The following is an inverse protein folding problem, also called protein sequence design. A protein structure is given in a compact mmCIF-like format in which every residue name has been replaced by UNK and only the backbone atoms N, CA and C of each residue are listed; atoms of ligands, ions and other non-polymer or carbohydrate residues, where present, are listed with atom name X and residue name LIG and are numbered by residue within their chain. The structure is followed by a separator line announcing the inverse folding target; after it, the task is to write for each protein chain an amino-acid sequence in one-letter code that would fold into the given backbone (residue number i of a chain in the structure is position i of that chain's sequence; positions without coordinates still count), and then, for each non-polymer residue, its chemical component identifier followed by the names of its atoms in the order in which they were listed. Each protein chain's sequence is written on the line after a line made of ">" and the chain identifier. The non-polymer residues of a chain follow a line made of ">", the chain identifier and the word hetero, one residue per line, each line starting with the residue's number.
data_IF_295742047709
#
_entry.id   IF_295742047709
#
_cell.length_a   1.000
_cell.length_b   1.000
_cell.length_c   1.000
_cell.angle_alpha   90.00
_cell.angle_beta   90.00
_cell.angle_gamma   90.00
#
_symmetry.space_group_name_H-M   'P 1'
#
loop_
_entity.id
_entity.type
_entity.pdbx_description
1 polymer ?
#
# COMPACT_ATOMS: atom_id res chain seq x y z
N UNK A 1 13.95 -42.81 -34.53
CA UNK A 1 14.04 -41.84 -34.32
C UNK A 1 12.22 -41.70 -33.94
N UNK A 2 11.86 -41.40 -32.88
CA UNK A 2 10.36 -41.03 -32.63
C UNK A 2 10.34 -39.96 -32.29
N UNK A 3 9.36 -39.55 -33.20
CA UNK A 3 8.35 -38.27 -33.35
C UNK A 3 7.61 -38.29 -31.51
N UNK A 4 7.51 -37.30 -30.98
CA UNK A 4 6.44 -37.34 -29.63
C UNK A 4 6.03 -36.27 -30.12
N UNK A 5 4.66 -36.26 -30.51
CA UNK A 5 3.12 -36.06 -30.48
C UNK A 5 3.43 -35.15 -29.74
N UNK A 6 3.57 -33.83 -29.18
CA UNK A 6 3.07 -32.80 -28.11
C UNK A 6 1.88 -32.18 -28.85
N UNK A 7 0.85 -32.71 -27.58
CA UNK A 7 -0.60 -32.09 -27.39
C UNK A 7 -0.40 -31.08 -26.77
N UNK A 8 -0.53 -30.09 -27.27
CA UNK A 8 -0.97 -28.85 -26.52
C UNK A 8 -2.46 -28.43 -25.41
N UNK A 9 -2.06 -28.18 -24.27
CA UNK A 9 -3.41 -28.44 -23.51
C UNK A 9 -4.46 -27.58 -24.11
N UNK A 10 -5.49 -27.65 -24.51
CA UNK A 10 -6.59 -27.06 -24.99
C UNK A 10 -7.17 -25.80 -23.81
N UNK A 11 -6.73 -24.85 -24.41
CA UNK A 11 -7.15 -23.63 -23.67
C UNK A 11 -8.43 -22.88 -23.58
N UNK A 12 -9.04 -23.91 -22.48
CA UNK A 12 -10.77 -23.69 -22.22
C UNK A 12 -11.13 -22.09 -22.37
N UNK A 13 -11.51 -21.49 -23.39
CA UNK A 13 -11.91 -20.51 -23.37
C UNK A 13 -12.78 -19.62 -22.06
N UNK A 14 -11.52 -19.23 -21.23
CA UNK A 14 -12.76 -18.64 -19.63
C UNK A 14 -13.55 -17.38 -20.06
N UNK A 15 -14.53 -18.02 -20.33
CA UNK A 15 -15.78 -16.87 -20.32
C UNK A 15 -15.42 -15.46 -19.41
N UNK A 16 -15.42 -14.46 -19.92
CA UNK A 16 -14.93 -13.16 -19.36
C UNK A 16 -16.08 -12.96 -19.14
N UNK A 17 -16.58 -13.25 -17.74
CA UNK A 17 -17.02 -12.32 -16.88
C UNK A 17 -16.97 -10.87 -16.55
N UNK A 18 -17.27 -9.99 -17.22
CA UNK A 18 -17.72 -8.70 -17.09
C UNK A 18 -17.30 -8.55 -15.31
N UNK A 19 -16.33 -8.24 -14.65
CA UNK A 19 -16.42 -7.80 -13.03
C UNK A 19 -17.76 -6.56 -12.93
N UNK A 20 -19.40 -6.83 -13.19
CA UNK A 20 -19.78 -6.05 -12.28
C UNK A 20 -19.43 -6.14 -11.02
N UNK A 21 -18.82 -4.28 -10.27
CA UNK A 21 -18.62 -5.08 -9.13
C UNK A 21 -19.86 -5.08 -8.43
N UNK A 22 -19.63 -6.01 -7.67
CA UNK A 22 -20.67 -6.28 -7.03
C UNK A 22 -21.20 -5.15 -6.25
N UNK A 23 -22.26 -4.94 -5.69
CA UNK A 23 -22.89 -4.01 -5.18
C UNK A 23 -22.19 -4.08 -3.63
N UNK A 24 -21.50 -2.97 -3.17
CA UNK A 24 -20.63 -3.15 -1.96
C UNK A 24 -21.63 -3.68 -0.93
N UNK A 25 -21.12 -4.23 0.30
CA UNK A 25 -21.97 -5.03 1.42
C UNK A 25 -22.06 -4.16 2.48
N UNK A 26 -20.87 -3.96 2.58
CA UNK A 26 -20.44 -2.52 3.60
C UNK A 26 -20.25 -1.34 3.07
N UNK A 27 -20.83 -0.32 4.22
CA UNK A 27 -19.89 1.20 3.69
C UNK A 27 -19.66 1.57 4.80
N UNK A 28 -18.28 1.80 4.69
CA UNK A 28 -17.36 2.07 5.66
C UNK A 28 -17.29 4.01 5.58
N UNK A 29 -17.64 4.64 6.55
CA UNK A 29 -16.97 5.98 6.72
C UNK A 29 -15.75 6.09 7.08
N UNK A 30 -15.23 6.70 6.15
CA UNK A 30 -13.23 7.03 6.46
C UNK A 30 -12.59 8.63 6.46
N UNK A 31 -11.72 8.60 7.25
CA UNK A 31 -11.16 10.21 6.70
C UNK A 31 -9.80 9.74 6.39
N UNK A 32 -9.01 10.66 6.07
CA UNK A 32 -7.87 10.72 5.35
C UNK A 32 -7.15 11.47 6.50
N UNK A 33 -5.78 11.35 7.02
CA UNK A 33 -4.91 11.92 8.35
C UNK A 33 -3.77 11.77 7.84
N UNK A 34 -3.28 13.10 6.76
CA UNK A 34 -1.51 12.80 6.27
C UNK A 34 -1.43 12.52 4.98
N UNK A 35 -1.07 13.33 3.88
CA UNK A 35 -0.73 12.79 2.51
C UNK A 35 0.01 13.77 1.96
N UNK A 36 1.29 13.49 3.02
CA UNK A 36 2.69 13.67 2.06
C UNK A 36 3.09 12.64 1.07
N UNK A 37 2.76 11.60 0.40
CA UNK A 37 3.15 11.26 -0.87
C UNK A 37 1.34 11.27 -1.40
N UNK A 38 1.72 10.81 -2.92
CA UNK A 38 0.55 11.42 -3.69
C UNK A 38 -0.24 9.87 -3.95
N UNK A 39 -0.02 8.65 -3.26
CA UNK A 39 -0.63 7.58 -3.45
C UNK A 39 -2.25 7.22 -2.73
N UNK A 40 -1.93 8.77 -1.65
CA UNK A 40 -3.21 9.02 -0.98
C UNK A 40 -4.24 9.12 -1.97
N UNK A 41 -4.18 9.58 -3.19
CA UNK A 41 -5.18 9.58 -4.15
C UNK A 41 -5.65 8.02 -4.57
N UNK A 42 -5.02 7.43 -5.07
CA UNK A 42 -5.40 5.56 -5.09
C UNK A 42 -5.85 5.45 -4.13
N UNK A 43 -5.33 5.26 -2.95
CA UNK A 43 -6.13 4.67 -1.97
C UNK A 43 -7.72 5.16 -1.79
N UNK A 44 -7.58 6.50 -1.10
CA UNK A 44 -9.11 7.07 -1.48
C UNK A 44 -9.84 6.43 -2.59
N UNK A 45 -9.37 6.38 -3.81
CA UNK A 45 -10.41 5.94 -5.39
C UNK A 45 -9.96 4.21 -4.98
N UNK A 46 -9.25 3.61 -4.00
CA UNK A 46 -10.23 2.33 -4.14
C UNK A 46 -10.66 2.18 -3.02
N UNK A 47 -10.74 2.74 -1.94
CA UNK A 47 -11.78 2.54 -0.95
C UNK A 47 -13.25 2.74 -1.31
N UNK A 48 -13.37 4.05 -1.72
CA UNK A 48 -14.62 4.47 -2.84
C UNK A 48 -15.35 3.10 -3.62
N UNK A 49 -14.46 3.28 -4.44
CA UNK A 49 -14.85 1.79 -5.28
C UNK A 49 -15.39 0.92 -4.79
N UNK A 50 -15.22 0.22 -2.85
CA UNK A 50 -15.20 -0.52 -2.20
C UNK A 50 -16.30 -0.45 -1.37
N UNK A 51 -17.10 1.03 -2.12
CA UNK A 51 -18.65 1.63 -0.95
C UNK A 51 -18.30 2.19 -0.16
N UNK A 52 -16.59 2.53 0.26
CA UNK A 52 -16.00 3.97 1.18
C UNK A 52 -16.92 5.25 1.20
N UNK A 53 -17.20 5.45 2.10
CA UNK A 53 -17.47 7.13 1.83
C UNK A 53 -16.26 8.03 2.46
N UNK A 54 -15.88 8.94 1.82
CA UNK A 54 -14.77 10.05 2.32
C UNK A 54 -15.28 11.18 3.29
N UNK A 55 -15.66 11.52 4.57
CA UNK A 55 -16.09 12.37 5.27
C UNK A 55 -15.63 13.08 5.83
N UNK A 56 -13.62 13.51 5.62
CA UNK A 56 -13.16 14.22 6.36
C UNK A 56 -11.63 14.02 6.25
N UNK A 57 -10.79 15.06 6.25
CA UNK A 57 -9.35 14.99 5.61
C UNK A 57 -8.75 16.14 6.65
N UNK A 58 -7.56 15.71 7.17
CA UNK A 58 -6.53 16.58 7.50
C UNK A 58 -4.96 16.60 6.81
N UNK A 59 -4.89 17.44 6.90
CA UNK A 59 -2.83 17.44 6.41
C UNK A 59 -2.50 19.07 7.01
N UNK A 60 -1.25 18.96 7.29
CA UNK A 60 -0.56 20.44 7.38
C UNK A 60 0.12 20.62 5.98
N UNK A 61 0.37 20.49 4.98
CA UNK A 61 1.01 20.79 3.90
C UNK A 61 -0.08 21.58 2.92
N UNK A 62 0.37 22.96 3.09
CA UNK A 62 -0.72 23.72 2.16
C UNK A 62 -0.82 23.35 0.59
N UNK A 63 0.22 22.56 -0.07
CA UNK A 63 0.23 22.50 -1.64
C UNK A 63 -0.66 21.39 -1.65
N UNK A 64 -0.18 20.12 -0.60
CA UNK A 64 -1.08 18.70 -0.76
C UNK A 64 -2.29 19.27 -0.59
N UNK A 65 -2.50 19.89 0.67
CA UNK A 65 -4.00 20.47 1.21
C UNK A 65 -4.99 20.94 0.13
N UNK A 66 -3.98 21.77 -0.88
CA UNK A 66 -4.80 22.90 -2.26
C UNK A 66 -4.99 21.77 -3.19
N UNK A 67 -4.45 20.68 -3.34
CA UNK A 67 -4.51 19.79 -4.44
C UNK A 67 -5.83 18.54 -4.40
N UNK A 68 -5.56 18.15 -2.45
CA UNK A 68 -6.81 17.68 -2.18
C UNK A 68 -8.29 17.93 -2.25
N UNK A 69 -8.05 19.26 -2.37
CA UNK A 69 -9.19 20.01 -1.86
C UNK A 69 -9.55 20.15 -3.31
N UNK A 70 -9.18 20.46 -4.21
CA UNK A 70 -9.78 20.72 -6.10
C UNK A 70 -10.03 19.13 -6.22
N UNK A 71 -9.30 18.33 -5.81
CA UNK A 71 -9.88 16.72 -6.07
C UNK A 71 -11.15 16.02 -5.29
N UNK A 72 -11.28 16.60 -4.10
CA UNK A 72 -12.02 16.28 -3.72
C UNK A 72 -12.86 17.20 -2.59
N UNK A 73 -13.87 18.11 -3.35
CA UNK A 73 -14.07 19.71 -2.88
C UNK A 73 -15.22 19.45 -1.55
N UNK A 74 -15.91 18.52 -1.76
CA UNK A 74 -17.13 18.22 -0.75
C UNK A 74 -16.53 17.82 0.66
N UNK A 75 -15.38 17.20 0.93
CA UNK A 75 -14.69 16.48 1.95
C UNK A 75 -14.79 17.40 3.33
N UNK A 76 -15.24 17.51 4.37
CA UNK A 76 -14.66 18.27 5.74
C UNK A 76 -13.71 18.68 5.94
N UNK A 77 -13.06 19.13 6.26
CA UNK A 77 -11.48 19.30 7.06
C UNK A 77 -11.49 19.84 8.44
N UNK A 78 -10.63 18.52 9.05
CA UNK A 78 -10.32 18.85 10.35
C UNK A 78 -8.96 19.60 10.43
N UNK A 79 -9.43 20.73 11.32
CA UNK A 79 -8.10 21.51 12.07
C UNK A 79 -6.88 20.83 12.50
N UNK A 80 -6.94 19.77 12.88
CA UNK A 80 -5.97 18.49 13.71
C UNK A 80 -5.79 16.92 13.59
N UNK A 81 -5.28 16.37 13.85
CA UNK A 81 -5.27 14.85 14.05
C UNK A 81 -6.29 14.82 15.27
N UNK A 82 -6.60 15.34 15.82
CA UNK A 82 -7.54 14.35 17.21
C UNK A 82 -8.95 15.02 16.78
N UNK A 83 -9.31 15.77 15.93
CA UNK A 83 -10.62 15.82 15.64
C UNK A 83 -11.08 14.93 15.05
N UNK A 84 -9.80 14.03 14.14
CA UNK A 84 -10.06 12.71 13.19
C UNK A 84 -10.21 12.04 13.98
N UNK A 85 -9.31 11.37 15.07
CA UNK A 85 -9.47 10.81 16.09
C UNK A 85 -10.37 10.44 17.37
N UNK A 86 -11.26 11.68 17.24
CA UNK A 86 -12.25 11.57 18.70
C UNK A 86 -13.62 11.56 17.42
N UNK A 87 -14.03 12.00 16.32
CA UNK A 87 -14.86 11.75 15.59
C UNK A 87 -15.45 10.17 15.17
N UNK A 88 -16.35 10.06 16.24
CA UNK A 88 -16.73 8.64 16.33
C UNK A 88 -17.65 8.03 15.29
N UNK A 89 -18.20 8.83 14.14
CA UNK A 89 -19.01 8.72 12.63
C UNK A 89 -17.84 7.52 11.84
N UNK A 90 -16.16 8.13 12.32
CA UNK A 90 -15.01 7.55 11.40
C UNK A 90 -15.08 6.09 11.87
N UNK A 91 -14.70 5.28 11.03
CA UNK A 91 -14.69 3.70 11.19
C UNK A 91 -12.84 3.35 10.39
N UNK A 92 -12.53 3.94 9.50
CA UNK A 92 -11.40 4.27 9.09
C UNK A 92 -10.82 5.43 8.69
N UNK A 93 -9.19 5.30 9.23
CA UNK A 93 -8.27 6.42 8.72
C UNK A 93 -7.37 5.66 7.51
N UNK A 94 -7.17 6.75 6.68
CA UNK A 94 -6.14 6.22 5.53
C UNK A 94 -5.01 7.31 5.94
N UNK A 95 -3.92 6.90 5.63
CA UNK A 95 -2.33 7.75 5.80
C UNK A 95 -1.53 8.05 4.62
N UNK A 96 -1.06 8.93 3.71
CA UNK A 96 -0.02 8.47 2.87
C UNK A 96 1.31 10.04 3.86
N UNK A 97 1.14 9.96 5.29
CA UNK A 97 2.40 10.74 5.81
C UNK A 97 3.95 10.67 5.70
N UNK A 98 4.34 10.89 6.13
CA UNK A 98 6.24 10.89 6.02
C UNK A 98 6.14 9.15 6.39
N UNK A 99 6.91 8.32 5.89
CA UNK A 99 7.09 7.07 6.24
C UNK A 99 7.14 6.48 7.64
N UNK A 100 8.04 7.22 8.38
CA UNK A 100 8.37 7.09 9.67
C UNK A 100 6.83 7.33 10.57
N UNK A 101 6.27 8.12 10.14
CA UNK A 101 5.01 8.94 11.03
C UNK A 101 3.35 7.90 10.62
N UNK A 102 3.67 6.97 9.76
CA UNK A 102 2.56 6.37 9.99
C UNK A 102 2.32 5.40 10.67
N UNK A 103 3.43 4.51 11.22
CA UNK A 103 3.20 3.64 12.67
C UNK A 103 2.83 4.61 14.11
N UNK A 104 2.89 5.52 13.93
CA UNK A 104 3.21 6.15 15.17
C UNK A 104 1.51 6.84 15.04
N UNK A 105 0.75 7.41 13.75
CA UNK A 105 -0.32 7.88 13.90
C UNK A 105 -1.21 6.35 13.94
N UNK A 106 -1.01 4.94 13.03
CA UNK A 106 -1.64 4.23 12.99
C UNK A 106 -2.32 3.32 14.41
N UNK A 107 -0.81 3.72 15.48
CA UNK A 107 -1.46 3.42 16.57
C UNK A 107 -2.23 4.45 17.76
N UNK A 108 -2.14 5.68 17.43
CA UNK A 108 -2.89 6.23 17.93
C UNK A 108 -4.79 6.04 17.24
N UNK A 109 -4.60 6.11 16.12
CA UNK A 109 -5.86 6.07 15.15
C UNK A 109 -6.60 4.17 15.61
N UNK A 110 -5.70 3.28 16.22
CA UNK A 110 -6.28 1.88 16.72
C UNK A 110 -6.44 1.98 18.13
N UNK A 111 -5.77 2.90 18.89
CA UNK A 111 -6.27 3.13 20.33
C UNK A 111 -7.70 4.60 20.35
N UNK A 112 -8.49 5.01 19.30
CA UNK A 112 -9.02 5.43 19.15
C UNK A 112 -10.43 4.95 18.53
N UNK A 113 -9.79 3.53 19.06
CA UNK A 113 -11.28 2.68 17.93
C UNK A 113 -11.76 2.58 17.00
N UNK A 114 -10.38 2.62 15.69
CA UNK A 114 -10.88 3.07 14.42
C UNK A 114 -9.60 2.17 13.72
N UNK A 115 -9.88 1.64 12.52
CA UNK A 115 -8.92 0.87 12.17
C UNK A 115 -8.22 1.45 10.73
N UNK A 116 -6.68 1.46 10.61
CA UNK A 116 -5.58 2.21 10.12
C UNK A 116 -5.72 1.48 8.71
N UNK A 117 -5.71 1.92 7.37
CA UNK A 117 -4.90 1.69 6.54
C UNK A 117 -3.60 3.16 5.61
N UNK A 118 -2.33 2.28 6.13
CA UNK A 118 -1.53 3.16 5.59
C UNK A 118 -1.07 3.07 4.54
N UNK A 119 -0.67 3.77 3.94
CA UNK A 119 0.53 3.63 2.25
C UNK A 119 1.85 2.64 2.83
N UNK A 120 2.10 2.07 2.14
CA UNK A 120 3.36 1.64 1.93
C UNK A 120 5.11 2.69 1.98
N UNK A 121 5.99 2.28 2.79
CA UNK A 121 5.79 1.02 3.77
C UNK A 121 5.16 2.00 4.97
N UNK A 122 4.05 1.21 5.88
CA UNK A 122 3.57 1.30 6.36
C UNK A 122 4.65 1.05 8.41
N UNK A 123 5.44 0.85 8.37
CA UNK A 123 6.35 0.48 9.18
C UNK A 123 7.74 0.44 8.99
N UNK A 124 8.80 1.52 9.42
CA UNK A 124 9.94 1.85 9.22
C UNK A 124 11.30 1.26 10.21
N UNK A 125 10.76 0.75 11.39
CA UNK A 125 11.91 0.05 12.45
C UNK A 125 11.03 -0.40 13.22
N UNK A 126 11.66 -2.10 13.44
CA UNK A 126 11.40 -3.19 14.92
C UNK A 126 10.47 -2.60 15.83
N UNK A 127 10.75 -1.49 16.20
CA UNK A 127 10.50 -0.60 17.69
C UNK A 127 8.60 0.02 16.93
N UNK A 128 8.65 0.59 15.45
CA UNK A 128 7.64 0.50 15.52
C UNK A 128 6.42 -0.77 15.04
N UNK A 129 6.97 -1.78 14.56
CA UNK A 129 6.25 -3.19 14.53
C UNK A 129 5.92 -3.41 15.83
N UNK A 130 6.69 -3.80 16.73
CA UNK A 130 6.30 -3.75 17.94
C UNK A 130 5.47 -3.07 18.81
N UNK A 131 5.33 -1.91 18.82
CA UNK A 131 4.00 -1.12 19.14
C UNK A 131 2.69 -1.38 18.15
N UNK A 132 3.34 -1.65 16.98
CA UNK A 132 1.70 -1.93 16.52
C UNK A 132 1.08 -3.40 16.48
N UNK A 133 1.82 -4.54 16.30
CA UNK A 133 1.53 -5.83 17.03
C UNK A 133 0.68 -5.41 18.67
N UNK A 134 1.65 -4.96 19.40
CA UNK A 134 0.95 -4.44 20.77
C UNK A 134 -0.34 -3.65 20.50
N UNK A 135 -0.39 -2.67 20.00
CA UNK A 135 -1.68 -2.03 19.61
C UNK A 135 -2.78 -2.79 18.74
N UNK A 136 -2.90 -3.87 18.25
CA UNK A 136 -3.45 -4.78 17.67
C UNK A 136 -4.25 -5.52 18.65
N UNK A 137 -2.93 -6.61 19.56
CA UNK A 137 -3.21 -7.03 20.46
C UNK A 137 -4.24 -6.10 21.73
N UNK A 138 -3.98 -5.15 21.87
CA UNK A 138 -4.97 -4.37 23.13
C UNK A 138 -6.11 -4.25 22.67
N UNK A 139 -6.66 -3.90 20.91
CA UNK A 139 -7.48 -3.17 20.31
C UNK A 139 -8.69 -3.80 19.51
N UNK A 140 -7.90 -5.00 19.16
CA UNK A 140 -8.42 -5.43 18.09
C UNK A 140 -8.75 -4.93 17.08
N UNK A 141 -8.15 -3.76 16.97
CA UNK A 141 -7.99 -2.97 14.89
C UNK A 141 -7.61 -3.73 14.44
N UNK A 142 -7.56 -3.12 12.91
CA UNK A 142 -6.80 -3.69 12.22
C UNK A 142 -5.71 -2.54 11.55
N UNK A 143 -4.58 -2.94 11.48
CA UNK A 143 -3.28 -2.15 10.44
C UNK A 143 -3.42 -2.79 9.61
N UNK A 144 -3.56 -1.95 8.36
CA UNK A 144 -3.23 -2.65 7.14
C UNK A 144 -2.69 -1.52 6.53
N UNK A 145 -1.66 -2.37 5.33
CA UNK A 145 -0.55 -1.51 4.25
C UNK A 145 -1.15 -1.73 2.95
N UNK A 146 -1.31 -0.41 2.11
CA UNK A 146 -1.81 -1.06 0.82
C UNK A 146 -0.66 -0.87 0.14
N UNK A 147 -0.78 -2.45 -0.59
CA UNK A 147 0.08 -2.81 -1.27
C UNK A 147 -0.57 -2.66 -2.52
N UNK A 148 -0.58 -1.59 -3.43
CA UNK A 148 -1.15 -1.39 -4.59
C UNK A 148 -0.50 -2.13 -5.82
N UNK A 149 0.75 -2.49 -5.81
CA UNK A 149 0.69 -3.65 -6.95
C UNK A 149 0.47 -4.88 -6.65
N UNK A 150 0.14 -5.28 -5.60
CA UNK A 150 -0.82 -6.48 -5.45
C UNK A 150 -2.41 -6.53 -5.75
N UNK A 151 -2.76 -5.36 -5.37
CA UNK A 151 -4.41 -4.90 -4.73
C UNK A 151 -4.84 -4.19 -5.96
N UNK A 152 -4.04 -3.14 -6.88
CA UNK A 152 -4.89 -2.83 -7.71
C UNK A 152 -4.43 -2.68 -9.21
N UNK A 153 -3.38 -3.38 -9.16
CA UNK A 153 -2.92 -4.06 -10.64
C UNK A 153 -3.14 -5.10 -11.38
N UNK A 154 -5.02 -5.29 -11.93
CA UNK A 154 -5.58 -6.10 -12.73
C UNK A 154 -4.94 -7.38 -13.05
N UNK A 155 -3.70 -7.26 -13.48
CA UNK A 155 -2.64 -8.38 -14.12
C UNK A 155 -2.72 -9.46 -12.85
N UNK A 156 -2.10 -8.52 -11.74
CA UNK A 156 -1.73 -9.34 -10.32
C UNK A 156 -2.52 -9.54 -9.68
N UNK A 157 -3.90 -8.96 -9.66
CA UNK A 157 -4.98 -9.54 -8.94
C UNK A 157 -5.25 -11.08 -9.92
N UNK A 158 -5.04 -10.69 -11.22
CA UNK A 158 -5.71 -12.01 -12.08
C UNK A 158 -5.06 -13.30 -11.92
N UNK A 159 -3.56 -13.07 -12.01
CA UNK A 159 -2.24 -13.92 -11.75
C UNK A 159 -2.65 -14.65 -10.38
N UNK A 160 -3.22 -13.72 -9.76
CA UNK A 160 -3.56 -14.38 -8.48
C UNK A 160 -4.79 -15.42 -8.51
N UNK A 161 -5.44 -15.10 -8.93
CA UNK A 161 -6.88 -16.10 -8.92
C UNK A 161 -6.37 -17.29 -9.45
N UNK A 162 -5.67 -16.90 -11.05
CA UNK A 162 -5.03 -18.33 -11.94
C UNK A 162 -4.22 -19.09 -10.82
N UNK A 163 -3.70 -18.41 -10.05
CA UNK A 163 -2.66 -19.74 -9.39
C UNK A 163 -3.73 -20.18 -8.54
N UNK A 164 -4.16 -19.27 -7.32
CA UNK A 164 -5.23 -19.93 -6.34
C UNK A 164 -6.20 -21.30 -7.05
N UNK A 165 -6.48 -20.50 -8.20
CA UNK A 165 -7.63 -21.88 -9.02
C UNK A 165 -6.32 -23.36 -9.01
N UNK A 166 -5.00 -23.41 -9.27
CA UNK A 166 -4.07 -24.26 -9.49
C UNK A 166 -4.03 -24.46 -11.21
N UNK A 167 -3.91 -23.13 -11.67
CA UNK A 167 -3.47 -23.34 -13.09
C UNK A 167 -2.02 -23.73 -13.50
N UNK A 168 -1.47 -23.13 -12.34
CA UNK A 168 0.19 -23.96 -12.73
C UNK A 168 0.51 -24.89 -11.98
N UNK A 169 -0.41 -25.58 -11.29
CA UNK A 169 -0.02 -26.50 -10.20
C UNK A 169 0.65 -25.58 -8.47
N UNK A 170 1.12 -26.09 -7.86
CA UNK A 170 2.04 -25.74 -7.12
C UNK A 170 2.93 -24.87 -6.75
N UNK A 171 3.27 -23.88 -6.76
CA UNK A 171 4.27 -22.62 -6.95
C UNK A 171 5.27 -23.15 -6.05
N UNK A 172 6.64 -23.74 -6.70
CA UNK A 172 7.53 -23.91 -5.89
C UNK A 172 8.81 -22.75 -5.80
N UNK A 173 8.79 -21.90 -6.36
CA UNK A 173 9.38 -20.60 -6.80
C UNK A 173 8.79 -19.21 -7.17
N UNK A 174 9.36 -18.35 -6.68
CA UNK A 174 9.06 -16.75 -7.22
C UNK A 174 10.60 -16.07 -7.09
N UNK A 175 10.26 -15.25 -8.97
CA UNK A 175 11.76 -14.54 -8.98
C UNK A 175 10.91 -13.05 -9.22
N UNK A 176 11.26 -12.02 -8.46
CA UNK A 176 10.73 -10.43 -8.55
C UNK A 176 11.72 -9.83 -9.25
N UNK A 177 11.51 -9.35 -10.04
CA UNK A 177 12.91 -8.19 -10.65
C UNK A 177 11.81 -6.94 -10.90
N UNK A 178 11.65 -5.90 -9.90
CA UNK A 178 11.19 -4.77 -9.92
C UNK A 178 12.28 -3.55 -9.84
N UNK A 179 12.48 -3.21 -11.23
CA UNK A 179 13.74 -2.11 -10.63
C UNK A 179 12.30 -0.80 -10.64
N UNK A 180 13.51 0.49 -9.98
CA UNK A 180 12.20 1.32 -9.92
C UNK A 180 13.62 2.62 -9.88
N UNK A 181 12.54 3.12 -10.92
CA UNK A 181 13.63 4.98 -10.88
C UNK A 181 13.30 6.10 -9.71
N UNK A 182 14.51 5.99 -9.02
CA UNK A 182 14.18 7.28 -8.30
C UNK A 182 15.03 8.34 -8.56
N UNK A 183 14.67 9.46 -8.55
CA UNK A 183 14.92 10.61 -8.89
C UNK A 183 14.02 12.01 -7.86
N UNK A 184 14.82 12.82 -7.64
CA UNK A 184 14.92 14.02 -6.57
C UNK A 184 14.36 15.20 -8.11
N UNK A 185 13.22 15.38 -7.67
CA UNK A 185 12.52 16.82 -8.72
C UNK A 185 11.48 15.97 -9.42
N UNK A 186 11.53 16.82 -10.59
CA UNK A 186 9.86 16.49 -10.99
C UNK A 186 10.25 15.26 -12.01
N UNK A 187 9.52 13.84 -11.61
CA UNK A 187 9.79 13.02 -12.62
C UNK A 187 9.14 12.75 -13.96
N UNK A 188 10.00 11.52 -14.66
CA UNK A 188 9.57 11.20 -15.79
C UNK A 188 8.34 10.37 -15.95
N UNK A 189 7.69 10.14 -15.09
CA UNK A 189 6.17 9.66 -14.88
C UNK A 189 4.79 10.67 -15.33
N UNK A 190 5.00 11.33 -15.56
CA UNK A 190 4.08 12.94 -15.72
C UNK A 190 3.46 13.44 -14.51
N UNK A 191 4.18 12.64 -13.22
CA UNK A 191 3.68 13.87 -11.96
C UNK A 191 4.71 14.99 -12.11
N UNK A 192 4.30 15.70 -11.41
CA UNK A 192 5.02 17.12 -11.69
C UNK A 192 5.58 17.24 -10.18
N UNK A 193 6.04 16.33 -10.04
CA UNK A 193 7.03 15.97 -8.68
C UNK A 193 7.50 14.92 -8.80
N UNK A 194 9.31 14.65 -8.50
CA UNK A 194 9.85 13.96 -7.77
C UNK A 194 9.75 13.08 -6.90
N UNK A 195 10.41 12.50 -6.17
CA UNK A 195 10.52 11.82 -4.48
C UNK A 195 10.66 12.89 -3.69
N UNK A 196 9.32 13.54 -2.77
CA UNK A 196 9.55 14.37 -2.08
C UNK A 196 10.92 14.18 -0.99
N UNK A 197 11.15 15.42 -0.39
CA UNK A 197 12.67 15.44 0.37
C UNK A 197 13.17 14.16 1.12
N UNK A 198 11.43 13.86 2.12
CA UNK A 198 12.01 13.05 3.06
C UNK A 198 12.46 11.40 2.54
N UNK A 199 12.18 11.32 1.45
CA UNK A 199 12.65 10.05 0.97
C UNK A 199 14.29 9.78 0.56
N UNK A 200 14.91 11.09 0.72
CA UNK A 200 16.52 11.17 0.66
C UNK A 200 16.86 11.54 2.30
N UNK A 201 16.02 11.15 3.39
CA UNK A 201 16.28 10.59 4.71
C UNK A 201 16.37 9.38 5.56
N UNK A 202 17.09 8.96 5.65
CA UNK A 202 16.65 7.75 6.14
C UNK A 202 16.14 7.20 7.26
N UNK A 203 16.01 8.06 8.23
CA UNK A 203 14.82 8.26 9.52
C UNK A 203 13.78 8.28 9.12
N UNK A 204 13.25 8.58 7.97
CA UNK A 204 11.97 9.31 7.32
C UNK A 204 11.81 7.97 6.31
N UNK A 205 12.40 8.02 5.76
CA UNK A 205 12.13 6.85 4.97
C UNK A 205 11.79 5.46 5.31
N UNK A 206 12.69 5.23 5.61
CA UNK A 206 13.03 3.86 6.17
C UNK A 206 13.80 2.45 5.21
N UNK A 207 14.34 2.72 4.26
CA UNK A 207 14.95 2.62 2.67
C UNK A 207 14.31 1.46 2.03
N UNK A 208 15.17 1.38 1.04
CA UNK A 208 14.69 0.59 -0.10
C UNK A 208 14.10 -0.98 -0.06
N UNK A 209 14.37 -1.16 0.83
CA UNK A 209 14.13 -2.74 1.04
C UNK A 209 12.67 -2.35 1.59
N UNK A 210 12.12 -1.48 2.76
CA UNK A 210 11.02 -1.11 3.38
C UNK A 210 9.77 -1.01 2.36
N UNK A 211 10.26 -0.09 1.27
CA UNK A 211 9.75 0.78 1.07
C UNK A 211 9.10 -0.41 -0.72
N UNK A 212 9.90 -0.57 -1.33
CA UNK A 212 10.09 -1.44 -2.76
C UNK A 212 10.25 -2.99 -2.50
N UNK A 213 10.90 -3.33 -1.47
CA UNK A 213 11.11 -5.14 -1.28
C UNK A 213 9.98 -5.23 -0.15
N UNK A 214 9.03 -4.76 0.17
CA UNK A 214 7.73 -4.87 1.02
C UNK A 214 6.70 -5.56 -0.09
N UNK A 215 6.67 -4.78 -1.11
CA UNK A 215 5.53 -5.64 -2.07
C UNK A 215 6.10 -6.60 -3.10
N UNK A 216 7.75 -7.11 -2.96
CA UNK A 216 8.11 -8.72 -3.43
C UNK A 216 7.47 -9.61 -2.58
N UNK A 217 7.90 -8.79 -0.89
CA UNK A 217 7.82 -9.85 -0.17
C UNK A 217 6.17 -10.27 -0.07
N UNK A 218 5.07 -9.37 0.16
CA UNK A 218 3.72 -9.27 0.23
C UNK A 218 2.87 -10.48 -1.46
N UNK A 219 4.03 -9.96 -2.23
CA UNK A 219 3.65 -11.12 -3.61
C UNK A 219 3.48 -12.19 -3.09
N UNK A 220 5.12 -12.58 -2.82
CA UNK A 220 5.69 -13.62 -2.36
C UNK A 220 4.90 -14.51 -1.65
N UNK A 221 4.79 -13.82 -0.52
CA UNK A 221 3.34 -14.69 0.39
C UNK A 221 2.20 -15.08 0.05
N UNK A 222 1.33 -13.92 -0.88
CA UNK A 222 0.56 -14.23 -1.60
C UNK A 222 0.32 -15.28 -2.16
N UNK A 223 1.24 -15.29 -3.38
CA UNK A 223 1.01 -16.20 -4.78
C UNK A 223 1.26 -17.53 -4.07
N UNK A 224 2.30 -17.82 -3.30
CA UNK A 224 2.76 -19.43 -2.70
C UNK A 224 1.58 -19.46 -1.71
N UNK A 225 0.89 -18.88 -1.23
CA UNK A 225 -0.14 -18.97 -0.12
C UNK A 225 0.76 -19.44 1.46
N UNK A 226 1.84 -18.77 1.45
CA UNK A 226 2.70 -18.83 2.51
C UNK A 226 2.05 -18.17 3.73
N UNK A 227 2.69 -18.38 5.00
CA UNK A 227 2.20 -17.30 6.07
C UNK A 227 3.22 -16.69 6.54
N UNK A 228 4.38 -17.00 6.25
CA UNK A 228 5.94 -16.68 7.04
C UNK A 228 6.95 -16.86 5.68
N UNK A 229 7.93 -16.05 6.29
CA UNK A 229 8.93 -16.62 5.17
C UNK A 229 10.27 -15.83 5.82
N UNK A 230 11.42 -16.76 5.82
CA UNK A 230 12.82 -16.59 6.03
C UNK A 230 13.74 -15.94 5.15
N UNK A 231 14.40 -15.01 5.45
CA UNK A 231 15.30 -14.21 4.70
C UNK A 231 16.78 -14.73 5.25
N UNK A 232 17.21 -15.51 3.86
CA UNK A 232 18.77 -16.70 3.61
C UNK A 232 19.31 -15.31 3.98
N UNK A 233 19.25 -14.32 2.63
CA UNK A 233 20.37 -13.53 2.35
C UNK A 233 19.81 -11.84 1.96
N UNK A 234 20.40 -10.96 2.32
CA UNK A 234 19.80 -9.61 1.82
C UNK A 234 21.15 -9.04 1.48
N UNK A 235 21.51 -8.09 0.42
CA UNK A 235 22.39 -7.28 0.22
C UNK A 235 21.56 -5.79 -0.43
N UNK A 236 22.04 -4.79 -0.40
CA UNK A 236 21.99 -3.70 -1.00
C UNK A 236 23.20 -3.02 -1.12
N UNK A 237 22.84 -2.02 -2.11
CA UNK A 237 24.26 -0.91 -2.42
C UNK A 237 23.44 0.14 -3.16
N UNK A 238 24.44 1.25 -2.82
CA UNK A 238 23.73 2.60 -3.26
C UNK A 238 25.06 3.02 -4.55
N UNK A 239 24.50 2.45 -5.29
CA UNK A 239 25.57 3.12 -6.77
C UNK A 239 24.91 3.94 -7.38
N UNK A 240 23.84 4.39 -7.64
CA UNK A 240 23.60 5.99 -8.12
C UNK A 240 23.19 7.13 -7.61
N UNK A 241 23.11 7.05 -6.00
CA UNK A 241 23.01 8.23 -5.58
C UNK A 241 23.38 8.40 -4.19
N UNK A 242 25.04 8.88 -4.92
CA UNK A 242 26.35 8.69 -4.14
C UNK A 242 26.35 10.08 -3.31
N UNK A 243 25.65 10.98 -3.88
CA UNK A 243 25.16 12.60 -2.86
C UNK A 243 24.00 11.96 -2.01
N UNK A 244 23.13 11.02 -1.81
CA UNK A 244 22.64 10.57 -0.62
C UNK A 244 22.99 9.04 -0.21
N UNK A 245 24.29 9.68 0.70
CA UNK A 245 25.11 7.90 1.11
C UNK A 245 24.06 6.94 2.38
N UNK A 246 22.90 7.46 2.32
CA UNK A 246 21.92 6.75 3.64
C UNK A 246 20.74 6.30 3.09
N UNK A 247 20.77 6.52 1.13
CA UNK A 247 19.63 6.36 0.77
C UNK A 247 19.96 4.57 0.35
#
# INVERSE_FOLDING_TARGET
>A
MLAASFSGPVVHEVAQADPQLATPQHKVRFAVCGMSHDHIYGMVGAIQRGGGELVLAQATEPDKVAAFKKRFPDVRWAANEEEVLHDSSIQLVLSSKIASERAPLGVRVMRSGKDFLSDKPGITTLEQLAEVRKAIAETKRIYGIMYSERLEVKAAVKAGELIHAGAIGRVIQTINIAPHQIHQGAGDWGGASGRPDWFWNDTQYGGILCDIGSHQVDQFLYYTRSTQAEVVASQIANVAHKDHPHF
#
